data_IF_457489113428
#
_entry.id   IF_457489113428
#
_cell.length_a   1.000
_cell.length_b   1.000
_cell.length_c   1.000
_cell.angle_alpha   90.00
_cell.angle_beta   90.00
_cell.angle_gamma   90.00
#
_symmetry.space_group_name_H-M   'P 1'
#
loop_
_entity.id
_entity.type
_entity.pdbx_description
1 polymer ?
#
# COMPACT_ATOMS: atom_id res chain seq x y z
N UNK A 1 -15.33 58.62 62.32
CA UNK A 1 -15.45 59.81 61.31
C UNK A 1 -14.23 59.03 60.21
N UNK A 2 -14.49 58.72 59.13
CA UNK A 2 -15.19 58.99 57.99
C UNK A 2 -14.75 59.28 56.73
N UNK A 3 -14.86 58.24 55.84
CA UNK A 3 -14.68 58.68 54.00
C UNK A 3 -13.31 58.17 53.47
N UNK A 4 -12.72 57.11 52.72
CA UNK A 4 -13.55 57.27 51.01
C UNK A 4 -12.31 57.76 50.59
N UNK A 5 -11.87 57.40 49.45
CA UNK A 5 -11.76 55.90 48.66
C UNK A 5 -10.49 56.22 47.26
N UNK A 6 -10.24 55.44 46.75
CA UNK A 6 -9.50 55.52 45.05
C UNK A 6 -8.20 56.06 44.87
N UNK A 7 -7.67 54.59 44.16
CA UNK A 7 -6.92 54.67 42.97
C UNK A 7 -5.24 55.19 42.84
N UNK A 8 -4.30 54.39 42.61
CA UNK A 8 -3.40 54.61 41.60
C UNK A 8 -3.01 53.17 41.67
N UNK A 9 -2.60 52.20 40.35
CA UNK A 9 -1.87 51.64 39.19
C UNK A 9 -0.68 52.32 39.44
N UNK A 10 0.70 51.87 40.09
CA UNK A 10 2.17 51.36 39.22
C UNK A 10 3.19 51.46 40.16
N UNK A 11 3.76 49.97 40.09
CA UNK A 11 5.03 49.80 40.27
C UNK A 11 5.12 48.57 41.37
N UNK A 12 4.85 47.29 40.02
CA UNK A 12 5.14 45.93 40.19
C UNK A 12 6.16 45.82 38.72
N UNK A 13 7.48 45.97 38.90
CA UNK A 13 8.50 45.21 38.52
C UNK A 13 10.21 45.61 39.13
N UNK A 14 10.58 44.71 39.88
CA UNK A 14 12.13 44.52 39.72
C UNK A 14 11.77 43.70 41.13
N UNK A 15 11.97 42.32 40.63
CA UNK A 15 12.57 41.15 41.18
C UNK A 15 13.19 40.28 40.64
N UNK A 16 14.23 40.48 40.29
CA UNK A 16 15.37 39.37 39.64
C UNK A 16 15.03 38.31 40.16
N UNK A 17 14.10 37.31 39.52
CA UNK A 17 14.15 35.52 39.45
C UNK A 17 15.11 35.20 38.56
N UNK A 18 16.08 34.93 39.40
CA UNK A 18 17.63 34.24 38.82
C UNK A 18 16.93 32.95 38.37
N UNK A 19 16.58 32.63 36.81
CA UNK A 19 15.91 31.64 36.05
C UNK A 19 17.44 30.98 36.03
N UNK A 20 17.77 29.66 36.47
CA UNK A 20 18.75 28.91 35.80
C UNK A 20 17.91 28.51 34.86
N UNK A 21 18.50 28.98 33.78
CA UNK A 21 18.59 28.65 32.08
C UNK A 21 19.25 27.16 32.17
N UNK A 22 18.41 25.69 32.22
CA UNK A 22 18.39 24.72 32.07
C UNK A 22 19.66 24.86 30.45
N UNK A 23 20.87 24.24 30.41
CA UNK A 23 21.34 24.14 29.06
C UNK A 23 20.57 24.12 27.78
N UNK A 24 20.04 24.72 27.61
CA UNK A 24 19.53 24.37 25.68
C UNK A 24 20.57 23.16 25.22
N UNK A 25 20.00 22.22 25.14
CA UNK A 25 20.17 20.87 24.28
C UNK A 25 21.13 21.40 23.34
N UNK A 26 22.16 21.27 22.96
CA UNK A 26 23.21 21.89 22.10
C UNK A 26 22.44 21.20 20.68
N UNK A 27 22.37 22.17 20.21
CA UNK A 27 21.46 21.48 18.62
C UNK A 27 22.56 20.93 18.01
N UNK A 28 21.95 19.44 17.96
CA UNK A 28 23.06 18.44 17.00
C UNK A 28 23.08 19.49 15.78
N UNK A 29 24.24 19.19 14.81
CA UNK A 29 24.77 19.54 13.73
C UNK A 29 23.98 18.50 13.15
N UNK A 30 23.18 19.29 11.73
CA UNK A 30 22.31 18.69 10.84
C UNK A 30 23.02 17.10 10.27
N UNK A 31 22.52 15.96 10.18
CA UNK A 31 22.82 14.96 9.86
C UNK A 31 23.27 14.86 8.69
N UNK A 32 24.56 14.89 7.94
CA UNK A 32 24.84 14.44 6.66
C UNK A 32 24.64 13.30 5.83
N UNK A 33 24.13 12.04 6.93
CA UNK A 33 23.82 10.52 6.13
C UNK A 33 22.57 10.25 6.71
N UNK A 34 21.03 9.70 6.35
CA UNK A 34 20.75 9.01 6.81
C UNK A 34 20.02 7.73 6.21
N UNK A 35 19.82 6.68 6.88
CA UNK A 35 19.47 5.22 6.33
C UNK A 35 17.63 4.80 6.33
N UNK A 36 17.23 4.75 5.36
CA UNK A 36 16.30 4.57 4.77
C UNK A 36 15.32 3.58 4.96
N UNK A 37 15.04 3.01 6.15
CA UNK A 37 14.57 1.81 6.82
C UNK A 37 13.18 1.75 6.33
N UNK A 38 12.34 2.44 6.93
CA UNK A 38 10.32 2.65 5.80
C UNK A 38 10.00 3.39 4.82
N UNK A 39 9.83 2.80 3.72
CA UNK A 39 9.71 3.42 2.63
C UNK A 39 8.82 4.52 2.03
N UNK A 40 8.04 5.20 3.26
CA UNK A 40 7.62 6.19 3.69
C UNK A 40 8.46 7.63 4.37
N UNK A 41 9.31 6.88 4.75
CA UNK A 41 9.98 8.36 5.52
C UNK A 41 10.85 8.74 4.24
N UNK A 42 10.91 8.80 3.71
CA UNK A 42 11.69 9.71 2.01
C UNK A 42 10.90 9.45 1.04
N UNK A 43 9.64 9.93 1.24
CA UNK A 43 8.22 9.65 0.10
C UNK A 43 8.10 11.27 -0.51
N UNK A 44 8.96 11.88 0.07
CA UNK A 44 9.30 13.22 -0.97
C UNK A 44 10.31 13.34 -2.20
N UNK A 45 11.14 11.55 -1.75
CA UNK A 45 12.41 11.97 -3.04
C UNK A 45 10.84 11.52 -4.06
N UNK A 46 10.10 11.16 -4.14
CA UNK A 46 9.34 11.01 -5.29
C UNK A 46 8.76 12.20 -6.41
N UNK A 47 9.19 13.52 -5.80
CA UNK A 47 9.30 14.92 -6.78
C UNK A 47 10.73 15.17 -6.93
N UNK A 48 11.90 13.85 -7.19
CA UNK A 48 13.90 13.72 -7.13
C UNK A 48 13.43 12.51 -8.51
N UNK A 49 13.19 11.60 -8.04
CA UNK A 49 12.99 10.47 -8.69
C UNK A 49 11.98 9.29 -8.73
N UNK A 50 11.29 8.60 -9.31
CA UNK A 50 9.82 8.14 -9.24
C UNK A 50 9.96 7.27 -8.33
N UNK A 51 9.15 6.58 -7.61
CA UNK A 51 9.37 5.63 -6.92
C UNK A 51 8.60 4.26 -7.39
N UNK A 52 7.74 4.50 -8.91
CA UNK A 52 7.19 3.75 -9.37
C UNK A 52 6.85 4.43 -10.53
N UNK A 53 7.15 3.50 -11.52
CA UNK A 53 6.91 3.95 -12.74
C UNK A 53 6.48 2.66 -14.06
N UNK A 54 6.35 3.17 -15.29
CA UNK A 54 6.20 1.60 -16.10
C UNK A 54 6.85 2.40 -17.32
N UNK A 55 7.72 1.28 -18.17
CA UNK A 55 8.19 1.04 -19.41
C UNK A 55 7.63 -0.15 -19.89
N UNK A 56 6.84 1.26 -21.51
CA UNK A 56 5.80 0.17 -22.14
C UNK A 56 5.23 -0.61 -21.15
N UNK A 57 4.79 -1.96 -21.58
CA UNK A 57 4.63 -2.83 -20.47
C UNK A 57 5.04 -3.28 -18.81
N UNK A 58 6.15 -2.70 -18.82
CA UNK A 58 7.48 -3.28 -17.76
C UNK A 58 7.79 -2.34 -16.83
N UNK A 59 6.31 -3.10 -15.27
CA UNK A 59 7.08 -1.94 -14.32
C UNK A 59 8.40 -2.24 -13.78
N UNK A 60 8.57 -0.47 -13.51
CA UNK A 60 9.63 0.13 -12.77
C UNK A 60 9.63 0.68 -11.28
N UNK A 61 9.97 -0.01 -10.39
CA UNK A 61 10.06 -0.10 -8.92
C UNK A 61 11.41 0.72 -8.85
N UNK A 62 11.40 2.08 -7.58
CA UNK A 62 12.44 2.13 -7.00
C UNK A 62 12.43 2.40 -5.02
N UNK A 63 13.02 2.37 -4.53
CA UNK A 63 12.65 2.47 -2.79
C UNK A 63 14.30 3.28 -2.78
N UNK A 64 14.40 4.39 -1.63
CA UNK A 64 15.12 5.35 -1.39
C UNK A 64 15.81 4.24 -0.36
N UNK A 65 17.38 4.34 -0.57
CA UNK A 65 18.03 3.42 0.50
C UNK A 65 18.80 4.61 1.59
N UNK A 66 19.14 5.47 0.75
CA UNK A 66 19.72 6.62 2.21
C UNK A 66 19.90 7.76 1.26
N UNK A 67 19.65 8.94 2.31
CA UNK A 67 19.81 10.20 2.04
C UNK A 67 21.25 10.48 2.41
N UNK A 68 21.66 11.87 1.40
CA UNK A 68 23.35 12.10 1.97
C UNK A 68 22.90 13.64 1.18
N UNK A 69 23.82 14.74 2.25
CA UNK A 69 24.07 16.16 2.25
C UNK A 69 25.18 16.67 2.26
N UNK A 70 25.69 17.34 1.64
CA UNK A 70 27.01 17.64 1.82
C UNK A 70 27.68 17.70 0.88
N UNK A 71 29.32 18.40 0.80
CA UNK A 71 30.14 18.04 -0.49
C UNK A 71 30.74 16.96 -0.15
N UNK A 72 30.94 15.47 0.64
CA UNK A 72 31.20 14.54 0.52
C UNK A 72 29.79 13.57 -0.11
N UNK A 73 28.89 13.81 -0.23
CA UNK A 73 27.52 13.48 -0.53
C UNK A 73 27.92 12.85 -2.39
N UNK A 74 28.13 13.81 -3.03
CA UNK A 74 29.12 13.12 -4.69
C UNK A 74 29.90 12.10 -4.51
N UNK A 75 29.63 11.14 -4.68
CA UNK A 75 30.36 10.12 -5.63
C UNK A 75 30.27 9.00 -6.68
N UNK A 76 30.80 9.90 -7.46
CA UNK A 76 30.45 9.36 -9.06
C UNK A 76 30.72 8.00 -9.25
N UNK A 77 30.01 7.33 -10.29
CA UNK A 77 30.46 5.60 -10.30
C UNK A 77 30.92 5.58 -11.28
N UNK A 78 32.09 4.73 -11.98
CA UNK A 78 32.38 4.36 -13.31
C UNK A 78 31.35 3.77 -14.27
N UNK A 79 31.42 4.21 -15.70
CA UNK A 79 30.18 3.74 -16.89
C UNK A 79 28.93 3.78 -16.49
N UNK A 80 28.78 5.02 -15.68
CA UNK A 80 26.98 5.78 -15.44
C UNK A 80 26.97 6.23 -16.43
N UNK A 81 25.58 5.78 -17.18
CA UNK A 81 25.14 6.31 -17.86
C UNK A 81 23.99 7.74 -16.95
N UNK A 82 23.96 8.95 -17.59
CA UNK A 82 23.53 10.54 -17.10
C UNK A 82 22.41 10.98 -17.15
N UNK A 83 21.52 11.40 -16.91
CA UNK A 83 20.35 12.19 -17.30
C UNK A 83 20.27 13.63 -16.48
N UNK A 84 19.40 14.06 -17.47
CA UNK A 84 19.11 15.11 -16.18
C UNK A 84 17.26 15.17 -16.68
N UNK A 85 16.73 16.74 -15.26
CA UNK A 85 15.45 17.12 -15.40
C UNK A 85 15.28 18.30 -14.55
N UNK A 86 14.59 19.48 -15.50
CA UNK A 86 15.05 20.66 -14.76
C UNK A 86 12.95 21.31 -15.33
N UNK A 87 12.24 21.14 -14.31
CA UNK A 87 11.45 22.03 -14.02
C UNK A 87 10.99 23.75 -13.35
N UNK A 88 10.84 24.25 -14.03
CA UNK A 88 10.67 25.61 -14.11
C UNK A 88 9.00 25.67 -12.93
N UNK A 89 8.78 26.39 -11.87
CA UNK A 89 7.76 26.03 -11.30
C UNK A 89 7.68 27.37 -10.62
N UNK A 90 6.50 28.08 -10.39
CA UNK A 90 6.39 29.16 -9.19
C UNK A 90 7.07 29.47 -7.85
N UNK A 91 7.30 28.47 -7.32
CA UNK A 91 8.47 28.37 -6.79
C UNK A 91 10.14 28.53 -6.48
N UNK A 92 10.64 28.40 -8.04
CA UNK A 92 11.69 28.72 -8.59
C UNK A 92 11.92 26.98 -8.97
N UNK A 93 13.37 27.14 -9.56
CA UNK A 93 13.80 25.87 -10.44
C UNK A 93 13.63 24.84 -9.97
N UNK A 94 13.40 23.71 -9.89
CA UNK A 94 13.43 22.61 -9.46
C UNK A 94 14.65 21.31 -10.52
N UNK A 95 15.43 20.46 -9.97
CA UNK A 95 16.02 20.19 -11.23
C UNK A 95 17.15 19.03 -10.84
N UNK A 96 17.56 17.79 -10.99
CA UNK A 96 18.39 16.95 -10.67
C UNK A 96 19.09 16.27 -11.55
N UNK A 97 19.93 15.31 -11.51
CA UNK A 97 20.55 14.62 -12.57
C UNK A 97 20.84 13.62 -11.69
N UNK A 98 20.55 12.65 -12.71
CA UNK A 98 20.46 11.08 -12.24
C UNK A 98 21.36 10.03 -12.65
N UNK A 99 22.03 9.30 -12.17
CA UNK A 99 23.19 8.32 -12.16
C UNK A 99 22.77 7.35 -12.66
N UNK A 100 22.66 6.24 -13.43
CA UNK A 100 22.12 5.03 -13.36
C UNK A 100 23.53 3.87 -14.17
N UNK A 101 24.19 3.45 -12.93
CA UNK A 101 25.35 2.17 -13.28
C UNK A 101 24.89 1.47 -14.25
N UNK A 102 25.68 1.21 -15.25
CA UNK A 102 26.31 0.15 -16.02
C UNK A 102 26.40 -0.99 -15.54
N UNK A 103 26.27 -2.00 -16.49
CA UNK A 103 26.47 -3.47 -15.92
C UNK A 103 27.99 -3.63 -15.62
N UNK A 104 28.58 -4.87 -14.86
CA UNK A 104 29.80 -4.65 -15.13
C UNK A 104 30.38 -5.57 -16.18
N UNK A 105 29.33 -5.81 -17.57
CA UNK A 105 29.85 -6.90 -18.02
C UNK A 105 30.65 -6.31 -19.41
N UNK A 106 31.13 -7.21 -20.36
CA UNK A 106 31.71 -6.87 -21.68
C UNK A 106 30.46 -5.85 -22.29
N UNK A 107 31.05 -5.42 -23.58
CA UNK A 107 30.71 -4.38 -24.47
C UNK A 107 30.01 -4.19 -25.04
N UNK A 108 29.19 -5.45 -25.66
CA UNK A 108 27.62 -5.59 -25.87
C UNK A 108 26.64 -5.67 -24.61
N UNK A 109 26.70 -5.61 -23.72
CA UNK A 109 25.97 -5.32 -22.12
C UNK A 109 25.84 -3.78 -22.10
N UNK A 110 27.20 -3.35 -22.12
CA UNK A 110 27.28 -1.86 -21.98
C UNK A 110 26.71 -1.13 -22.70
N UNK A 111 26.61 -1.52 -24.42
CA UNK A 111 25.26 -0.72 -25.48
C UNK A 111 24.39 -0.74 -25.32
N UNK A 112 23.66 -2.06 -24.93
CA UNK A 112 22.32 -2.46 -24.71
C UNK A 112 21.81 -1.56 -23.17
N UNK A 113 22.71 -1.69 -22.24
CA UNK A 113 22.58 -0.89 -21.24
C UNK A 113 21.74 0.77 -21.54
N UNK A 114 22.99 1.48 -22.37
CA UNK A 114 23.23 2.84 -22.35
C UNK A 114 21.24 2.89 -23.31
N UNK A 115 20.86 2.16 -24.02
CA UNK A 115 19.64 2.49 -24.56
C UNK A 115 18.14 2.01 -23.64
N UNK A 116 18.50 1.16 -22.90
CA UNK A 116 17.52 0.67 -21.45
C UNK A 116 17.28 1.72 -20.79
N UNK A 117 18.91 2.59 -19.85
CA UNK A 117 19.03 3.72 -19.24
C UNK A 117 18.10 5.02 -20.10
N UNK A 118 18.01 4.93 -20.81
CA UNK A 118 17.86 6.62 -21.67
C UNK A 118 16.26 6.31 -21.51
N UNK A 119 15.63 4.81 -22.35
CA UNK A 119 14.24 4.14 -21.89
C UNK A 119 13.48 4.84 -20.44
N UNK A 120 14.44 4.36 -19.68
CA UNK A 120 14.30 4.27 -17.77
C UNK A 120 13.71 5.83 -17.73
N UNK A 121 14.86 6.83 -17.86
CA UNK A 121 14.73 7.73 -17.65
C UNK A 121 13.95 8.22 -18.69
N UNK A 122 13.82 8.17 -19.57
CA UNK A 122 12.62 9.23 -20.51
C UNK A 122 10.79 8.60 -19.66
N UNK A 123 10.41 7.73 -19.52
CA UNK A 123 9.55 6.90 -18.63
C UNK A 123 10.01 8.15 -17.07
N UNK A 124 10.63 7.93 -16.29
CA UNK A 124 10.78 8.61 -14.70
C UNK A 124 10.84 9.60 -14.64
N UNK A 125 11.01 10.86 -15.97
CA UNK A 125 11.19 11.83 -16.25
C UNK A 125 9.38 12.24 -16.69
N UNK A 126 8.49 11.61 -17.40
CA UNK A 126 7.42 11.50 -17.16
C UNK A 126 6.36 11.49 -16.49
N UNK A 127 6.87 10.49 -15.64
CA UNK A 127 6.31 10.35 -14.25
C UNK A 127 6.62 11.66 -13.43
N UNK A 128 7.82 12.00 -13.35
CA UNK A 128 8.09 13.81 -12.10
C UNK A 128 7.58 14.58 -13.09
N UNK A 129 7.21 14.55 -14.06
CA UNK A 129 6.00 16.11 -14.75
C UNK A 129 4.62 15.43 -14.24
N UNK A 130 4.14 14.15 -14.61
CA UNK A 130 3.17 14.01 -13.65
C UNK A 130 2.84 14.50 -12.37
N UNK A 131 3.68 13.78 -11.18
CA UNK A 131 4.11 14.18 -9.93
C UNK A 131 3.85 15.44 -9.26
N UNK A 132 4.35 16.71 -10.11
CA UNK A 132 4.80 18.08 -10.31
C UNK A 132 3.28 18.31 -10.42
N UNK A 133 2.99 18.29 -11.65
CA UNK A 133 1.29 18.57 -12.01
C UNK A 133 0.23 18.44 -11.60
N UNK A 134 0.65 17.27 -10.44
CA UNK A 134 -0.53 16.83 -9.59
C UNK A 134 -1.16 17.97 -8.25
N UNK A 135 -0.22 19.29 -8.15
CA UNK A 135 -0.13 20.33 -7.46
C UNK A 135 -0.12 21.59 -7.93
N UNK A 136 -1.08 22.23 -7.74
CA UNK A 136 -1.31 23.71 -8.75
C UNK A 136 0.18 24.35 -8.53
N UNK A 137 0.82 24.38 -7.28
CA UNK A 137 1.98 25.43 -6.92
C UNK A 137 3.76 24.51 -6.86
N UNK A 138 3.51 23.31 -7.63
CA UNK A 138 4.32 22.46 -8.26
C UNK A 138 4.57 22.33 -9.53
N UNK A 139 3.37 22.64 -10.17
CA UNK A 139 2.71 22.44 -11.51
C UNK A 139 3.83 23.33 -12.60
N UNK A 140 4.92 22.74 -13.22
CA UNK A 140 6.08 22.98 -13.73
C UNK A 140 5.48 24.11 -15.27
N UNK A 141 5.92 25.28 -15.64
CA UNK A 141 5.10 26.43 -16.26
C UNK A 141 6.35 25.61 -17.76
N UNK A 142 7.26 25.10 -17.47
CA UNK A 142 8.11 24.56 -18.33
C UNK A 142 8.95 23.14 -17.95
N UNK A 143 8.99 22.22 -18.41
CA UNK A 143 10.04 20.55 -18.09
C UNK A 143 10.80 20.48 -19.12
N UNK A 144 12.30 19.73 -19.06
CA UNK A 144 12.77 19.52 -20.08
C UNK A 144 13.77 18.29 -19.18
N UNK A 145 13.68 17.24 -19.97
CA UNK A 145 14.73 15.89 -19.51
C UNK A 145 15.52 15.28 -20.23
N UNK A 146 16.41 14.79 -20.29
CA UNK A 146 17.32 14.00 -21.34
C UNK A 146 18.74 13.71 -20.91
N UNK A 147 19.10 12.61 -21.77
CA UNK A 147 20.83 12.17 -21.52
C UNK A 147 21.88 13.21 -21.18
N UNK A 148 22.25 13.45 -20.58
CA UNK A 148 23.74 14.50 -20.22
C UNK A 148 25.23 13.75 -20.12
N UNK A 149 26.62 14.57 -20.10
CA UNK A 149 27.60 14.77 -19.90
C UNK A 149 27.29 14.10 -17.99
N UNK A 150 28.35 13.45 -17.93
CA UNK A 150 28.53 13.50 -15.79
C UNK A 150 29.02 14.69 -15.46
N UNK A 151 27.47 15.40 -14.46
CA UNK A 151 27.56 16.30 -14.15
C UNK A 151 28.84 16.80 -12.80
N UNK A 152 30.11 17.79 -13.42
CA UNK A 152 30.97 18.55 -12.30
C UNK A 152 30.03 18.82 -11.03
N UNK A 153 30.42 17.98 -10.48
CA UNK A 153 29.64 18.00 -8.84
C UNK A 153 30.85 17.39 -7.74
N UNK A 154 32.27 17.47 -8.09
CA UNK A 154 33.60 17.55 -7.48
C UNK A 154 33.24 18.40 -6.66
N UNK A 155 33.76 18.84 -5.01
CA UNK A 155 33.62 19.72 -4.28
C UNK A 155 32.55 20.60 -4.16
N UNK A 156 31.30 20.54 -4.56
CA UNK A 156 29.87 20.97 -4.25
C UNK A 156 29.00 20.45 -3.43
N UNK A 157 28.66 21.37 -2.69
CA UNK A 157 27.60 20.45 -1.28
C UNK A 157 26.41 19.86 -2.51
N UNK A 158 25.88 19.14 -2.00
CA UNK A 158 25.00 18.13 -3.21
C UNK A 158 23.89 17.63 -1.95
N UNK A 159 22.62 17.59 -2.78
CA UNK A 159 21.76 16.78 -1.70
C UNK A 159 21.64 15.27 -3.17
N UNK A 160 21.84 14.12 -1.76
CA UNK A 160 21.83 12.71 -2.70
C UNK A 160 20.89 11.86 -2.07
N UNK A 161 20.07 11.14 -3.32
CA UNK A 161 19.09 10.22 -2.76
C UNK A 161 19.74 9.06 -3.37
N UNK A 162 20.21 8.00 -2.90
CA UNK A 162 20.34 6.85 -3.10
C UNK A 162 19.00 6.17 -3.45
N UNK A 163 18.72 5.17 -3.99
CA UNK A 163 17.63 4.19 -4.80
C UNK A 163 18.44 2.39 -4.72
N UNK A 164 17.41 1.70 -4.44
CA UNK A 164 17.59 0.72 -5.53
C UNK A 164 16.27 0.32 -6.12
N UNK A 165 16.31 0.06 -7.95
CA UNK A 165 15.29 -0.17 -8.44
C UNK A 165 15.73 -1.64 -9.08
N UNK A 166 14.26 -1.80 -9.20
CA UNK A 166 14.05 -3.13 -10.29
C UNK A 166 13.73 -2.82 -11.74
N UNK A 167 14.53 -3.40 -12.71
CA UNK A 167 14.01 -3.05 -14.13
C UNK A 167 14.77 -4.49 -14.68
N UNK A 168 13.75 -5.41 -15.27
CA UNK A 168 13.35 -6.71 -15.99
C UNK A 168 13.94 -7.74 -15.34
N UNK A 169 13.20 -7.49 -14.15
CA UNK A 169 14.00 -8.49 -13.00
C UNK A 169 15.53 -8.57 -12.13
N UNK A 170 16.16 -7.69 -12.35
CA UNK A 170 17.26 -7.31 -12.01
C UNK A 170 17.52 -5.89 -11.09
N UNK A 171 17.79 -6.23 -9.76
CA UNK A 171 18.01 -5.32 -8.93
C UNK A 171 19.66 -3.90 -8.95
N UNK A 172 19.17 -3.27 -9.61
CA UNK A 172 20.35 -2.04 -9.50
C UNK A 172 20.17 -1.07 -8.32
N UNK A 173 21.38 -0.53 -8.08
CA UNK A 173 21.17 0.75 -7.18
C UNK A 173 21.58 2.22 -7.73
N UNK A 174 21.22 3.22 -8.20
CA UNK A 174 21.08 4.31 -8.96
C UNK A 174 21.55 5.51 -7.53
N UNK A 175 21.60 6.72 -8.30
CA UNK A 175 21.40 7.66 -7.43
C UNK A 175 20.91 8.99 -7.98
N UNK A 176 20.02 10.16 -7.51
CA UNK A 176 19.88 11.11 -7.83
C UNK A 176 20.64 12.30 -7.01
N UNK A 177 21.03 13.32 -7.84
CA UNK A 177 21.77 14.32 -7.04
C UNK A 177 21.15 15.89 -7.75
N UNK A 178 20.80 16.56 -6.49
CA UNK A 178 20.62 17.90 -6.58
C UNK A 178 21.34 19.44 -5.86
N UNK A 179 20.99 20.22 -5.81
CA UNK A 179 21.68 21.10 -5.28
C UNK A 179 20.86 21.00 -3.79
N UNK A 180 21.69 21.54 -2.96
CA UNK A 180 21.69 21.17 -1.51
C UNK A 180 20.42 21.76 -1.00
N UNK A 181 19.98 22.78 -1.85
CA UNK A 181 18.87 23.73 -1.41
C UNK A 181 17.67 23.22 -2.10
N UNK A 182 17.68 21.77 -2.38
CA UNK A 182 16.25 21.28 -4.03
C UNK A 182 15.19 21.30 -2.35
N UNK A 183 15.96 20.41 -1.11
CA UNK A 183 14.66 20.48 -0.27
C UNK A 183 13.67 21.76 -0.10
N UNK A 184 14.55 22.32 0.41
CA UNK A 184 14.51 23.64 0.45
C UNK A 184 13.47 24.94 0.09
N UNK A 185 13.45 23.83 -1.44
CA UNK A 185 12.30 24.37 -2.69
C UNK A 185 11.58 23.96 -2.89
N UNK A 186 11.66 22.81 -3.03
CA UNK A 186 10.45 21.96 -2.81
C UNK A 186 9.26 22.09 -1.41
N UNK A 187 10.00 22.14 -0.42
CA UNK A 187 9.19 22.61 0.95
C UNK A 187 8.54 23.80 0.63
N UNK A 188 8.80 24.82 0.28
CA UNK A 188 8.40 25.80 -0.61
C UNK A 188 7.32 25.76 -1.48
N UNK A 189 7.61 24.88 -2.43
CA UNK A 189 6.88 24.50 -3.37
C UNK A 189 5.47 23.91 -3.06
N UNK A 190 5.58 23.47 -1.91
CA UNK A 190 4.76 22.23 -1.59
C UNK A 190 4.06 23.08 -0.33
N UNK A 191 4.00 24.42 0.14
CA UNK A 191 3.46 25.01 1.12
C UNK A 191 3.67 23.94 2.39
N UNK A 192 4.82 23.79 2.57
CA UNK A 192 5.19 23.15 3.87
C UNK A 192 6.24 23.61 4.72
N UNK A 193 5.31 23.84 6.21
CA UNK A 193 6.12 24.96 7.29
C UNK A 193 7.88 24.29 7.10
N UNK A 194 9.02 24.99 6.88
CA UNK A 194 10.03 24.46 6.93
C UNK A 194 10.42 25.38 8.32
N UNK A 195 10.69 24.44 9.15
CA UNK A 195 11.09 24.34 10.80
C UNK A 195 12.26 23.63 10.65
N UNK A 196 13.05 23.44 9.92
CA UNK A 196 14.48 22.70 8.86
C UNK A 196 15.59 24.01 9.45
N UNK A 197 16.57 24.68 10.10
CA UNK A 197 17.18 25.20 9.73
C UNK A 197 17.53 25.30 8.12
N UNK A 198 17.98 26.54 7.54
CA UNK A 198 18.34 26.27 5.84
C UNK A 198 19.21 25.88 5.56
N UNK A 199 19.98 24.84 6.15
CA UNK A 199 21.07 23.79 5.80
C UNK A 199 20.86 22.90 6.57
N UNK A 200 20.18 22.43 6.55
CA UNK A 200 19.53 20.92 7.00
C UNK A 200 18.30 19.95 6.01
N UNK A 201 19.11 20.15 5.08
CA UNK A 201 18.48 19.16 3.75
C UNK A 201 17.60 18.18 4.04
N UNK A 202 18.54 17.32 5.00
CA UNK A 202 17.54 15.89 5.20
C UNK A 202 16.84 16.33 6.08
N UNK A 203 16.28 16.67 7.22
CA UNK A 203 15.44 17.49 8.19
C UNK A 203 14.32 17.92 7.42
N UNK A 204 14.32 18.85 5.83
CA UNK A 204 13.49 19.37 4.82
C UNK A 204 12.57 18.09 4.35
N UNK A 205 13.69 17.25 4.11
CA UNK A 205 13.01 16.10 2.96
C UNK A 205 12.17 15.33 4.11
N UNK A 206 12.57 14.34 5.08
CA UNK A 206 11.81 14.19 6.34
C UNK A 206 10.65 15.02 6.55
N UNK A 207 10.50 16.34 6.73
CA UNK A 207 9.40 16.88 7.21
C UNK A 207 8.51 16.86 6.02
N UNK A 208 8.56 17.08 4.74
CA UNK A 208 8.06 17.03 3.26
C UNK A 208 7.29 15.80 3.35
N UNK A 209 8.18 14.94 3.50
CA UNK A 209 7.31 13.14 3.51
C UNK A 209 6.50 12.95 4.79
N UNK A 210 6.90 13.68 6.25
CA UNK A 210 5.63 13.46 7.29
C UNK A 210 4.32 14.07 6.56
N UNK A 211 4.17 15.55 6.18
CA UNK A 211 3.48 15.96 5.90
C UNK A 211 2.66 15.59 4.66
N UNK A 212 3.60 14.92 3.62
CA UNK A 212 2.66 14.23 2.73
C UNK A 212 1.83 13.13 2.99
N UNK A 213 2.91 12.19 3.69
CA UNK A 213 1.68 10.69 4.53
C UNK A 213 0.62 11.39 5.61
N UNK A 214 0.63 12.45 6.45
CA UNK A 214 -0.26 13.02 7.48
C UNK A 214 -1.89 13.30 6.14
N UNK A 215 -1.45 14.07 5.11
CA UNK A 215 -2.17 14.23 4.32
C UNK A 215 -3.25 13.22 3.32
N UNK A 216 -2.33 12.06 2.75
CA UNK A 216 -3.25 10.86 2.12
C UNK A 216 -2.04 9.34 2.87
N UNK A 217 -2.14 9.29 3.82
CA UNK A 217 -1.50 7.83 4.18
C UNK A 217 -1.62 6.99 3.35
N UNK A 218 -2.98 6.59 2.67
CA UNK A 218 -3.08 5.26 1.79
C UNK A 218 -2.98 5.72 0.23
N UNK A 219 -2.78 6.49 0.02
CA UNK A 219 -2.92 6.89 -1.44
C UNK A 219 -1.39 6.34 -2.10
N UNK A 220 -0.38 6.87 -1.35
CA UNK A 220 1.26 6.61 -1.74
C UNK A 220 1.16 5.28 -2.20
N UNK A 221 0.94 4.58 -1.52
CA UNK A 221 0.44 2.80 -1.53
C UNK A 221 0.26 2.59 -3.02
N UNK A 222 -0.92 3.57 -3.62
CA UNK A 222 -1.33 3.18 -3.92
C UNK A 222 -1.14 3.56 -5.67
N UNK A 223 0.00 4.28 -5.56
CA UNK A 223 0.98 4.80 -6.63
C UNK A 223 1.99 4.16 -6.71
N UNK A 224 1.79 3.33 -6.10
CA UNK A 224 3.41 2.15 -6.24
C UNK A 224 2.22 0.42 -6.85
N UNK A 225 1.42 0.92 -6.96
CA UNK A 225 0.47 -0.47 -7.89
C UNK A 225 0.59 -0.37 -8.96
N UNK A 226 0.32 -1.35 -9.87
CA UNK A 226 0.48 -1.60 -11.60
C UNK A 226 -0.28 -2.12 -11.73
N UNK A 227 -0.98 -2.09 -13.16
CA UNK A 227 -1.64 -2.56 -13.57
C UNK A 227 -1.59 -3.94 -14.32
N UNK A 228 -2.27 -4.86 -13.97
CA UNK A 228 -2.05 -6.59 -14.42
C UNK A 228 -3.16 -6.83 -15.27
N UNK A 229 -2.83 -7.07 -16.80
CA UNK A 229 -3.68 -7.28 -17.61
C UNK A 229 -4.09 -8.22 -17.68
N UNK A 230 -5.56 -8.72 -18.03
CA UNK A 230 -7.00 -9.66 -17.36
C UNK A 230 -8.18 -9.07 -18.19
N UNK A 231 -8.90 -10.29 -17.43
CA UNK A 231 -10.36 -9.59 -17.87
C UNK A 231 -10.86 -8.68 -17.02
N UNK A 232 -10.21 -8.22 -16.10
CA UNK A 232 -10.34 -7.02 -14.71
C UNK A 232 -8.40 -6.03 -15.39
N UNK A 233 -8.44 -5.22 -16.13
CA UNK A 233 -7.19 -4.58 -15.44
C UNK A 233 -7.26 -3.76 -14.17
N UNK A 234 -6.69 -4.69 -13.52
CA UNK A 234 -6.66 -3.31 -12.19
C UNK A 234 -5.42 -3.01 -11.38
N UNK A 235 -4.96 -2.27 -10.68
CA UNK A 235 -3.50 -1.75 -10.32
C UNK A 235 -3.74 -2.45 -8.97
N UNK A 236 -2.71 -3.26 -8.50
CA UNK A 236 -2.20 -4.08 -7.43
C UNK A 236 -0.43 -4.04 -7.30
N UNK A 237 -0.49 -4.00 -6.04
CA UNK A 237 0.60 -4.36 -4.88
C UNK A 237 1.02 -5.43 -5.02
N UNK A 238 1.39 -6.27 -5.61
CA UNK A 238 1.93 -7.97 -5.24
C UNK A 238 2.24 -8.41 -3.96
N UNK A 239 2.03 -9.61 -2.92
CA UNK A 239 2.71 -9.95 -1.62
C UNK A 239 4.03 -9.57 -1.60
N UNK A 240 5.31 -9.80 -2.45
CA UNK A 240 6.28 -9.72 -2.68
C UNK A 240 7.27 -8.16 -2.54
N UNK A 241 5.96 -7.49 -2.91
CA UNK A 241 6.65 -5.87 -2.87
C UNK A 241 6.07 -5.41 -1.81
N UNK A 242 4.56 -6.23 -0.80
CA UNK A 242 4.39 -5.65 0.20
C UNK A 242 5.59 -5.85 1.51
N UNK A 243 6.32 -6.98 0.78
CA UNK A 243 7.62 -7.93 1.61
C UNK A 243 8.60 -6.67 1.50
N UNK A 244 9.18 -6.35 -0.07
CA UNK A 244 10.04 -5.16 0.13
C UNK A 244 9.78 -3.74 0.41
N UNK A 245 8.66 -3.70 1.03
CA UNK A 245 8.28 -1.94 1.35
C UNK A 245 7.76 -2.38 2.99
N UNK A 246 7.84 -3.48 3.90
CA UNK A 246 8.32 -3.46 4.71
C UNK A 246 9.57 -3.66 6.02
N UNK A 247 9.84 -3.00 6.95
CA UNK A 247 10.65 -3.38 7.64
C UNK A 247 11.65 -4.36 7.71
N UNK A 248 12.55 -5.04 7.64
CA UNK A 248 13.58 -6.16 7.59
C UNK A 248 12.87 -6.93 9.09
N UNK A 249 12.72 -6.44 10.07
CA UNK A 249 11.85 -6.96 11.43
C UNK A 249 10.23 -7.44 11.04
N UNK A 250 9.45 -6.48 10.22
CA UNK A 250 8.33 -6.78 10.03
C UNK A 250 8.27 -7.85 8.82
N UNK A 251 8.76 -7.51 7.70
CA UNK A 251 9.06 -8.56 6.79
C UNK A 251 9.05 -9.90 7.10
N UNK A 252 10.79 -10.34 7.89
CA UNK A 252 10.37 -11.69 8.71
C UNK A 252 9.65 -12.10 9.41
N UNK A 253 8.77 -11.30 10.78
CA UNK A 253 7.59 -11.54 10.88
C UNK A 253 6.32 -11.99 9.86
N UNK A 254 6.25 -11.19 8.98
CA UNK A 254 5.45 -11.56 8.31
C UNK A 254 5.59 -13.22 7.59
N UNK A 255 6.65 -13.35 7.15
CA UNK A 255 7.00 -14.10 6.43
C UNK A 255 7.24 -15.83 7.44
N UNK A 256 7.95 -15.64 8.39
CA UNK A 256 8.13 -16.75 9.38
C UNK A 256 6.80 -17.21 10.09
N UNK A 257 6.46 -15.91 10.27
CA UNK A 257 4.98 -16.22 11.52
C UNK A 257 3.86 -16.14 10.66
N UNK A 258 3.53 -15.56 9.82
CA UNK A 258 2.48 -15.83 9.00
C UNK A 258 2.53 -16.80 7.30
N UNK A 259 3.25 -16.25 6.31
CA UNK A 259 3.32 -16.83 4.98
C UNK A 259 3.75 -18.47 5.31
N UNK A 260 4.77 -18.95 5.79
CA UNK A 260 5.26 -20.07 5.51
C UNK A 260 4.85 -21.29 6.28
N UNK A 261 3.89 -20.57 7.25
CA UNK A 261 2.62 -21.10 7.93
C UNK A 261 1.57 -21.26 7.16
N UNK A 262 0.66 -20.32 7.18
CA UNK A 262 -0.35 -20.56 5.90
C UNK A 262 -0.33 -20.69 4.60
N UNK A 263 0.55 -20.54 3.70
CA UNK A 263 0.18 -21.22 2.43
C UNK A 263 1.64 -22.81 2.05
N UNK A 264 1.40 -23.62 2.95
CA UNK A 264 2.32 -24.92 3.04
C UNK A 264 2.23 -25.37 1.20
N UNK A 265 3.09 -25.96 1.17
CA UNK A 265 3.40 -26.79 0.02
C UNK A 265 3.58 -26.16 -1.20
N UNK A 266 3.17 -25.89 -2.53
CA UNK A 266 3.13 -25.63 -3.48
C UNK A 266 2.13 -23.74 -3.13
N UNK A 267 1.26 -23.75 -2.60
CA UNK A 267 0.77 -22.33 -2.05
C UNK A 267 1.67 -21.34 -2.12
N UNK A 268 2.97 -21.54 -1.10
CA UNK A 268 3.62 -20.05 -1.48
C UNK A 268 4.35 -20.19 -2.54
N UNK A 269 4.78 -20.71 -3.23
CA UNK A 269 5.32 -20.62 -4.59
C UNK A 269 4.19 -19.62 -5.60
N UNK A 270 3.33 -20.25 -5.44
CA UNK A 270 2.22 -19.41 -6.40
C UNK A 270 1.77 -17.97 -6.02
N UNK A 271 2.49 -17.40 -4.28
CA UNK A 271 1.94 -16.01 -4.43
C UNK A 271 3.21 -15.25 -4.46
N UNK A 272 4.56 -16.00 -5.13
CA UNK A 272 5.44 -15.09 -5.92
C UNK A 272 5.73 -15.41 -7.51
N UNK A 273 5.16 -16.21 -7.95
CA UNK A 273 4.82 -17.04 -9.42
C UNK A 273 3.80 -17.17 -10.30
N UNK A 274 3.55 -16.89 -10.91
CA UNK A 274 2.80 -17.03 -12.03
C UNK A 274 3.43 -17.34 -13.17
N UNK A 275 2.10 -18.48 -14.31
CA UNK A 275 2.30 -18.89 -15.81
C UNK A 275 1.73 -17.62 -16.63
N UNK A 276 2.11 -17.28 -17.66
CA UNK A 276 1.86 -15.87 -18.27
C UNK A 276 2.03 -15.87 -19.88
N UNK A 277 1.82 -15.62 -20.51
CA UNK A 277 1.59 -15.37 -22.44
C UNK A 277 3.05 -14.56 -22.20
N UNK A 278 3.92 -14.82 -23.26
CA UNK A 278 5.25 -14.32 -22.79
C UNK A 278 5.97 -14.21 -24.85
N UNK A 279 5.27 -13.07 -25.19
CA UNK A 279 6.26 -12.94 -27.04
C UNK A 279 7.38 -12.72 -26.65
N UNK A 280 7.27 -14.25 -27.47
CA UNK A 280 8.90 -14.55 -28.11
C UNK A 280 8.97 -14.27 -29.59
N UNK A 281 10.26 -13.89 -29.95
CA UNK A 281 10.46 -13.85 -31.77
C UNK A 281 9.76 -15.14 -32.53
N UNK A 282 9.58 -16.18 -31.75
CA UNK A 282 8.76 -17.13 -32.63
C UNK A 282 7.72 -17.30 -32.10
N UNK A 283 7.10 -16.70 -31.40
CA UNK A 283 5.67 -16.42 -31.17
C UNK A 283 4.85 -16.55 -29.89
N UNK A 284 3.88 -16.56 -29.10
CA UNK A 284 3.29 -16.63 -27.56
C UNK A 284 3.89 -17.59 -27.03
N UNK A 285 4.59 -17.43 -26.15
CA UNK A 285 4.65 -19.09 -25.11
C UNK A 285 4.35 -18.86 -24.11
N UNK A 286 4.09 -19.66 -23.34
CA UNK A 286 3.70 -19.84 -21.83
C UNK A 286 5.00 -20.27 -21.34
N UNK A 287 5.48 -18.86 -20.09
CA UNK A 287 6.66 -19.05 -19.14
C UNK A 287 6.11 -18.95 -17.93
N UNK A 288 6.91 -19.32 -16.85
CA UNK A 288 6.80 -18.94 -15.69
C UNK A 288 7.68 -16.92 -15.78
N UNK A 289 6.62 -16.41 -14.91
CA UNK A 289 6.81 -14.78 -14.97
C UNK A 289 7.75 -14.91 -13.60
N UNK A 290 8.78 -14.01 -13.10
CA UNK A 290 8.55 -13.86 -12.10
C UNK A 290 8.90 -12.72 -11.86
N UNK A 291 7.68 -12.66 -10.94
CA UNK A 291 7.67 -10.52 -10.55
C UNK A 291 8.50 -10.05 -10.77
N UNK A 292 8.75 -8.89 -11.46
CA UNK A 292 9.81 -8.06 -12.00
C UNK A 292 10.52 -7.42 -10.66
N UNK A 293 10.19 -7.65 -9.83
CA UNK A 293 10.91 -6.54 -8.61
C UNK A 293 10.84 -7.72 -6.94
N UNK A 294 10.90 -9.26 -7.30
CA UNK A 294 11.49 -9.86 -6.17
C UNK A 294 12.96 -9.75 -5.77
N UNK A 295 13.31 -9.52 -4.96
CA UNK A 295 14.60 -9.06 -4.02
C UNK A 295 14.93 -10.55 -3.23
N UNK A 296 15.52 -11.56 -3.94
CA UNK A 296 15.54 -12.98 -3.44
C UNK A 296 16.92 -12.83 -2.43
N UNK A 297 17.70 -11.62 -2.08
CA UNK A 297 18.69 -11.79 -1.81
C UNK A 297 18.45 -10.62 -0.35
N UNK A 298 17.27 -10.07 -0.30
CA UNK A 298 16.17 -9.35 0.44
C UNK A 298 15.74 -10.42 1.46
N UNK A 299 14.61 -10.94 0.78
CA UNK A 299 13.63 -11.90 1.40
C UNK A 299 14.07 -13.51 1.73
N UNK A 300 15.09 -13.59 1.06
CA UNK A 300 15.53 -15.23 1.24
C UNK A 300 16.04 -15.58 2.61
N UNK A 301 16.95 -14.20 3.48
CA UNK A 301 17.33 -14.99 4.49
C UNK A 301 16.35 -15.03 5.54
N UNK A 302 15.12 -14.61 5.14
CA UNK A 302 13.83 -14.84 6.30
C UNK A 302 13.22 -16.17 5.89
N UNK A 303 13.60 -16.90 4.98
CA UNK A 303 12.46 -18.03 4.72
C UNK A 303 13.38 -18.81 5.57
N UNK A 304 12.80 -20.27 5.93
CA UNK A 304 13.15 -21.07 6.77
C UNK A 304 14.24 -22.04 5.83
N UNK A 305 15.28 -22.85 6.04
CA UNK A 305 15.61 -23.54 4.99
C UNK A 305 15.11 -24.25 4.31
N UNK A 306 13.96 -25.02 4.83
CA UNK A 306 12.74 -25.65 4.79
C UNK A 306 12.01 -25.67 3.28
N UNK A 307 11.83 -24.58 3.17
CA UNK A 307 11.47 -23.90 1.94
C UNK A 307 12.08 -24.06 0.64
N UNK A 308 13.39 -23.85 0.53
CA UNK A 308 14.05 -24.37 -0.14
C UNK A 308 14.50 -25.77 -0.49
N UNK A 309 14.70 -26.34 0.58
CA UNK A 309 14.70 -28.12 0.71
C UNK A 309 13.51 -28.46 -0.05
N UNK A 310 12.30 -28.48 0.26
CA UNK A 310 11.06 -28.61 -0.32
C UNK A 310 10.87 -28.23 -1.52
N UNK A 311 11.75 -26.95 -2.38
CA UNK A 311 11.10 -26.59 -3.20
C UNK A 311 9.75 -25.33 -3.60
N UNK A 312 9.46 -25.17 -2.31
CA UNK A 312 8.45 -24.59 -2.22
C UNK A 312 8.43 -23.42 -3.11
N UNK A 313 9.39 -22.57 -3.44
CA UNK A 313 9.45 -21.50 -4.51
C UNK A 313 9.73 -21.91 -5.79
N UNK A 314 10.33 -23.25 -6.19
CA UNK A 314 10.52 -23.65 -7.20
C UNK A 314 9.03 -23.39 -8.21
N UNK A 315 10.26 -22.91 -9.92
CA UNK A 315 8.60 -22.32 -11.07
C UNK A 315 7.84 -23.37 -11.09
N UNK A 316 7.70 -24.96 -10.81
CA UNK A 316 6.61 -26.29 -10.43
C UNK A 316 5.20 -25.61 -9.98
N UNK A 317 5.56 -24.74 -9.06
CA UNK A 317 4.55 -24.12 -7.86
C UNK A 317 4.10 -22.17 -7.94
N UNK A 318 4.31 -22.43 -9.36
CA UNK A 318 3.89 -21.04 -9.88
C UNK A 318 2.37 -21.15 -10.10
N UNK A 319 1.59 -20.34 -9.44
CA UNK A 319 0.16 -19.70 -9.87
C UNK A 319 -0.10 -20.56 -11.43
N UNK A 320 -1.30 -20.84 -11.39
CA UNK A 320 -1.60 -21.47 -13.02
C UNK A 320 -1.29 -20.09 -14.10
N UNK A 321 -2.17 -19.36 -13.63
CA UNK A 321 -2.49 -17.77 -14.50
C UNK A 321 -2.29 -16.69 -13.65
N UNK A 322 -2.05 -15.59 -14.21
CA UNK A 322 -2.41 -14.16 -14.10
C UNK A 322 -3.39 -14.01 -12.56
N UNK A 323 -4.55 -14.74 -13.12
CA UNK A 323 -5.97 -14.28 -12.07
C UNK A 323 -5.43 -14.89 -10.66
N UNK A 324 -5.28 -16.64 -11.40
CA UNK A 324 -5.17 -17.11 -10.09
C UNK A 324 -3.86 -16.87 -8.51
N UNK A 325 -2.69 -16.27 -9.53
CA UNK A 325 -1.76 -15.14 -8.63
C UNK A 325 -2.82 -14.16 -8.43
N UNK A 326 -3.27 -13.15 -8.74
CA UNK A 326 -4.32 -12.23 -8.13
C UNK A 326 -4.86 -12.83 -6.79
N UNK A 327 -5.84 -13.86 -6.91
CA UNK A 327 -6.61 -14.61 -6.09
C UNK A 327 -5.71 -15.02 -5.05
N UNK A 328 -4.96 -15.51 -5.25
CA UNK A 328 -4.03 -15.90 -3.94
C UNK A 328 -3.27 -14.59 -3.45
N UNK A 329 -3.13 -13.82 -4.11
CA UNK A 329 -2.28 -12.91 -3.40
C UNK A 329 -3.56 -11.67 -2.08
N UNK A 330 -4.79 -11.99 -2.68
CA UNK A 330 -5.95 -11.30 -2.01
C UNK A 330 -6.52 -11.95 -0.83
N UNK A 331 -6.15 -13.41 -0.70
CA UNK A 331 -6.63 -14.20 0.08
C UNK A 331 -5.17 -14.43 0.96
N UNK A 332 -3.67 -14.02 0.27
CA UNK A 332 -2.83 -14.03 1.80
C UNK A 332 -3.16 -12.15 2.48
N UNK A 333 -3.38 -10.89 1.46
CA UNK A 333 -3.43 -9.55 2.46
C UNK A 333 -4.92 -9.66 3.10
N UNK A 334 -5.69 -10.79 3.04
CA UNK A 334 -7.04 -10.68 3.88
C UNK A 334 -6.44 -11.38 5.01
N UNK A 335 -6.19 -12.47 4.57
CA UNK A 335 -5.37 -13.30 6.07
C UNK A 335 -4.34 -12.40 6.70
N UNK A 336 -3.65 -11.82 6.17
CA UNK A 336 -2.45 -10.64 7.25
C UNK A 336 -3.35 -9.53 7.92
N UNK A 337 -4.64 -9.25 7.31
CA UNK A 337 -4.91 -8.25 8.08
C UNK A 337 -5.80 -9.39 8.83
N UNK A 338 -6.64 -9.91 8.55
CA UNK A 338 -7.10 -10.58 10.26
C UNK A 338 -6.37 -10.87 11.27
N UNK A 339 -4.69 -11.76 10.59
CA UNK A 339 -3.83 -11.87 11.91
C UNK A 339 -3.69 -10.49 12.34
N UNK A 340 -3.13 -9.53 12.04
CA UNK A 340 -2.97 -8.28 12.57
C UNK A 340 -4.33 -8.00 13.29
N UNK A 341 -5.78 -8.32 12.72
CA UNK A 341 -6.92 -7.22 13.66
C UNK A 341 -6.82 -8.52 14.88
N UNK A 342 -6.33 -9.55 14.93
CA UNK A 342 -6.24 -10.56 16.13
C UNK A 342 -5.60 -10.62 17.24
N UNK A 343 -4.74 -9.85 16.99
CA UNK A 343 -2.97 -9.83 17.41
C UNK A 343 -2.64 -11.29 17.44
N UNK A 344 -2.64 -12.32 16.06
CA UNK A 344 -2.04 -13.22 15.77
C UNK A 344 -0.80 -12.66 15.00
N UNK A 345 -0.79 -11.52 14.85
CA UNK A 345 0.56 -11.00 13.85
C UNK A 345 0.34 -9.61 14.37
N UNK A 346 1.67 -9.29 15.74
CA UNK A 346 2.49 -8.29 16.19
C UNK A 346 3.67 -7.70 15.27
N UNK A 347 3.12 -6.51 14.50
CA UNK A 347 4.38 -5.42 13.84
C UNK A 347 4.16 -4.25 13.97
N UNK A 348 5.27 -3.25 13.88
CA UNK A 348 5.28 -2.43 13.74
C UNK A 348 4.19 -1.17 13.72
N UNK A 349 3.73 -0.12 13.79
CA UNK A 349 2.62 0.49 14.44
C UNK A 349 2.74 0.93 12.06
N UNK A 350 3.31 1.22 11.95
CA UNK A 350 3.44 1.50 10.48
C UNK A 350 3.47 0.28 9.50
N UNK A 351 3.96 -1.13 9.82
CA UNK A 351 3.72 -1.94 8.79
C UNK A 351 2.73 -2.37 9.23
N UNK A 352 1.92 -2.75 10.44
CA UNK A 352 0.54 -2.54 10.71
C UNK A 352 -0.84 -1.77 10.04
N UNK A 353 -0.53 -0.59 9.81
CA UNK A 353 -0.91 0.26 9.20
C UNK A 353 -0.83 0.07 7.48
N UNK A 354 0.39 -0.24 6.60
CA UNK A 354 0.90 -0.72 5.09
C UNK A 354 -0.17 -1.70 4.87
N UNK A 355 0.05 -2.71 6.26
CA UNK A 355 -0.40 -4.20 5.69
C UNK A 355 -2.60 -3.81 5.20
N UNK A 356 -2.90 -2.89 6.81
CA UNK A 356 -4.30 -2.60 6.46
C UNK A 356 -4.84 -1.72 5.10
N UNK A 357 -3.97 -0.08 5.06
CA UNK A 357 -4.18 0.47 3.66
C UNK A 357 -4.46 -0.32 2.49
N UNK A 358 -3.12 -1.65 2.39
CA UNK A 358 -3.50 -2.66 1.16
C UNK A 358 -4.36 -3.00 1.01
N UNK A 359 -5.14 -3.84 2.17
CA UNK A 359 -5.89 -4.25 2.36
C UNK A 359 -7.28 -3.80 1.84
N UNK A 360 -7.49 -2.43 2.91
CA UNK A 360 -8.52 -1.72 2.03
C UNK A 360 -8.94 -0.98 0.61
N UNK A 361 -7.70 -1.08 0.31
CA UNK A 361 -7.77 -0.47 -1.34
C UNK A 361 -7.59 -1.45 -2.26
N UNK A 362 -7.34 -2.26 -2.38
CA UNK A 362 -6.97 -3.51 -2.82
C UNK A 362 -8.02 -4.95 -3.04
N UNK A 363 -8.38 -5.57 -1.89
CA UNK A 363 -9.10 -6.62 -1.90
C UNK A 363 -10.19 -5.72 -0.51
N UNK A 364 -10.65 -5.07 0.12
CA UNK A 364 -12.21 -4.96 0.80
C UNK A 364 -12.88 -4.04 -0.26
N UNK A 365 -12.15 -3.31 -0.74
CA UNK A 365 -13.39 -2.10 -1.46
C UNK A 365 -13.82 -2.98 -2.91
N UNK A 366 -12.85 -3.83 -3.47
CA UNK A 366 -13.79 -4.86 -4.80
C UNK A 366 -15.05 -5.74 -4.29
N UNK A 367 -14.37 -6.49 -3.24
CA UNK A 367 -15.43 -7.37 -2.19
C UNK A 367 -16.68 -6.65 -2.17
N UNK A 368 -16.42 -5.50 -1.24
CA UNK A 368 -17.56 -4.21 -0.79
C UNK A 368 -18.17 -4.00 -2.17
N UNK A 369 -17.71 -3.66 -3.51
CA UNK A 369 -18.67 -3.40 -4.15
C UNK A 369 -19.14 -4.94 -4.68
N UNK A 370 -18.86 -5.92 -4.65
CA UNK A 370 -19.52 -7.06 -4.82
C UNK A 370 -20.55 -7.43 -4.22
N UNK A 371 -20.28 -7.53 -2.68
CA UNK A 371 -21.43 -7.25 -1.90
C UNK A 371 -22.40 -6.51 -1.99
N UNK A 372 -22.07 -5.00 -2.10
CA UNK A 372 -23.28 -4.03 -2.07
C UNK A 372 -24.23 -4.28 -3.65
N UNK A 373 -23.32 -5.03 -4.43
CA UNK A 373 -24.01 -4.70 -5.81
C UNK A 373 -25.42 -6.13 -5.32
N UNK A 374 -24.41 -7.57 -4.95
CA UNK A 374 -26.02 -8.80 -4.55
C UNK A 374 -26.88 -7.73 -3.19
N UNK A 375 -26.50 -6.83 -2.67
CA UNK A 375 -27.68 -6.36 -1.52
C UNK A 375 -28.52 -5.35 -3.01
N UNK A 376 -28.09 -4.59 -3.61
CA UNK A 376 -28.95 -4.26 -4.52
C UNK A 376 -29.84 -4.89 -5.28
N UNK A 377 -29.27 -5.75 -5.96
CA UNK A 377 -29.96 -6.92 -6.71
C UNK A 377 -31.30 -7.59 -5.68
N UNK A 378 -31.21 -7.61 -4.39
CA UNK A 378 -32.07 -8.08 -3.83
C UNK A 378 -31.81 -9.53 -3.23
N UNK A 379 -30.44 -10.19 -4.12
CA UNK A 379 -30.23 -11.80 -3.42
C UNK A 379 -29.14 -11.96 -1.60
N UNK A 380 -30.01 -13.08 -1.14
CA UNK A 380 -30.81 -14.28 -2.11
C UNK A 380 -32.20 -13.83 -1.66
N UNK A 381 -32.25 -12.86 -0.65
CA UNK A 381 -33.90 -12.48 0.20
C UNK A 381 -35.04 -12.61 -0.96
N UNK A 382 -35.08 -12.01 -2.51
CA UNK A 382 -36.06 -12.48 -2.96
C UNK A 382 -36.40 -13.54 -3.21
N UNK A 383 -35.34 -14.19 -3.44
CA UNK A 383 -35.60 -15.94 -3.31
C UNK A 383 -36.32 -16.38 -2.09
N UNK A 384 -35.43 -15.97 -1.13
CA UNK A 384 -36.29 -16.34 0.15
C UNK A 384 -37.74 -16.26 0.43
N UNK A 385 -37.92 -15.10 -0.28
CA UNK A 385 -39.67 -14.13 0.27
C UNK A 385 -40.40 -14.94 -1.13
N UNK A 386 -39.94 -15.48 -2.15
CA UNK A 386 -40.68 -16.62 -2.69
C UNK A 386 -41.23 -18.15 -2.34
N UNK A 387 -40.82 -18.31 -1.36
CA UNK A 387 -40.87 -19.38 -0.42
C UNK A 387 -42.11 -19.78 0.01
N UNK A 388 -42.81 -20.82 0.37
CA UNK A 388 -44.00 -21.08 1.29
C UNK A 388 -43.80 -20.76 2.51
N UNK A 389 -45.08 -19.15 2.69
CA UNK A 389 -45.22 -18.87 4.48
C UNK A 389 -44.55 -19.57 5.36
N UNK A 390 -45.05 -20.95 5.72
CA UNK A 390 -44.77 -22.02 6.75
C UNK A 390 -43.47 -22.04 6.76
N UNK A 391 -42.69 -22.55 5.30
CA UNK A 391 -41.17 -22.56 5.06
C UNK A 391 -40.45 -21.29 5.68
N UNK A 392 -40.26 -20.38 4.86
CA UNK A 392 -40.33 -18.82 5.53
C UNK A 392 -40.12 -19.01 6.59
N UNK A 393 -41.10 -18.92 7.60
CA UNK A 393 -41.43 -18.76 8.77
C UNK A 393 -40.80 -19.70 9.83
N UNK A 394 -40.53 -20.92 9.97
CA UNK A 394 -39.59 -21.90 10.49
C UNK A 394 -38.04 -21.23 10.30
N UNK A 395 -37.56 -21.10 8.90
CA UNK A 395 -35.97 -20.84 8.66
C UNK A 395 -35.53 -19.55 9.50
N UNK A 396 -36.49 -18.46 9.48
CA UNK A 396 -36.77 -17.20 10.14
C UNK A 396 -36.70 -18.00 11.45
N UNK A 397 -37.61 -18.03 12.24
CA UNK A 397 -37.40 -18.87 13.51
C UNK A 397 -36.28 -19.43 14.12
N UNK A 398 -35.55 -20.21 13.57
CA UNK A 398 -34.46 -21.46 13.48
C UNK A 398 -33.34 -20.48 13.60
N UNK A 399 -33.40 -19.62 12.74
CA UNK A 399 -32.16 -18.68 12.77
C UNK A 399 -31.92 -18.01 13.70
N UNK A 400 -30.32 -17.45 13.51
CA UNK A 400 -29.87 -16.21 15.09
C UNK A 400 -30.08 -14.86 14.44
N UNK A 401 -30.14 -14.07 15.09
CA UNK A 401 -30.12 -12.39 14.65
C UNK A 401 -28.89 -12.17 13.98
N UNK A 402 -27.92 -12.80 13.61
CA UNK A 402 -26.63 -12.35 12.80
C UNK A 402 -27.19 -12.71 11.52
N UNK A 403 -27.84 -13.87 11.42
CA UNK A 403 -27.75 -14.41 9.99
C UNK A 403 -29.15 -13.74 9.37
N UNK A 404 -29.97 -13.54 9.96
CA UNK A 404 -30.97 -12.26 9.80
C UNK A 404 -30.60 -11.22 9.11
N UNK A 405 -29.83 -10.95 10.37
CA UNK A 405 -29.88 -9.16 9.79
C UNK A 405 -28.89 -9.31 8.61
N UNK A 406 -27.94 -10.17 8.44
CA UNK A 406 -26.88 -10.27 7.14
C UNK A 406 -27.73 -10.37 5.97
N UNK A 407 -29.02 -11.32 6.19
CA UNK A 407 -29.79 -11.55 4.88
C UNK A 407 -30.83 -10.43 4.51
N UNK A 408 -31.10 -9.40 5.53
CA UNK A 408 -31.89 -8.47 5.32
C UNK A 408 -31.32 -7.01 5.25
N UNK A 409 -29.87 -7.01 5.67
CA UNK A 409 -29.36 -5.90 5.50
C UNK A 409 -29.46 -5.23 3.78
N UNK A 410 -29.58 -3.33 4.06
CA UNK A 410 -29.82 -2.94 2.79
C UNK A 410 -31.08 -2.65 2.54
N UNK A 411 -32.16 -3.63 2.85
CA UNK A 411 -33.92 -3.70 2.77
C UNK A 411 -34.55 -3.55 3.90
N UNK A 412 -35.38 -2.30 3.81
CA UNK A 412 -36.27 -2.15 4.93
C UNK A 412 -36.94 -3.01 4.82
N UNK A 413 -37.85 -3.38 3.88
CA UNK A 413 -38.93 -4.13 2.95
C UNK A 413 -38.78 -5.72 3.48
N UNK A 414 -37.11 -5.99 3.34
CA UNK A 414 -37.03 -7.39 3.78
C UNK A 414 -37.06 -7.93 5.07
N UNK A 415 -36.86 -6.17 5.86
CA UNK A 415 -36.58 -6.49 7.21
C UNK A 415 -37.96 -6.53 7.82
N UNK A 416 -38.97 -6.04 7.68
CA UNK A 416 -40.31 -6.07 7.83
C UNK A 416 -41.02 -7.16 7.72
N UNK A 417 -41.17 -7.85 6.12
CA UNK A 417 -40.97 -9.17 6.00
C UNK A 417 -40.92 -10.28 7.39
N UNK A 418 -39.76 -10.23 7.51
CA UNK A 418 -39.33 -11.12 8.43
C UNK A 418 -39.46 -10.61 9.88
N UNK A 419 -39.24 -9.61 9.98
CA UNK A 419 -40.11 -8.90 11.92
C UNK A 419 -41.08 -9.91 12.25
N UNK A 420 -42.33 -9.42 11.02
CA UNK A 420 -43.22 -9.71 11.64
C UNK A 420 -43.45 -11.67 12.46
N UNK A 421 -43.01 -12.45 12.31
CA UNK A 421 -42.71 -13.29 12.89
C UNK A 421 -41.75 -13.83 13.38
N UNK A 422 -41.04 -12.60 14.30
CA UNK A 422 -39.66 -12.70 15.13
C UNK A 422 -40.29 -11.74 16.58
N UNK A 423 -39.73 -12.35 17.45
CA UNK A 423 -40.48 -11.99 19.38
C UNK A 423 -39.80 -10.35 19.14
N UNK A 424 -40.11 -9.63 20.39
CA UNK A 424 -39.68 -8.15 20.16
C UNK A 424 -38.15 -8.23 20.25
N UNK A 425 -37.54 -9.41 21.11
CA UNK A 425 -36.18 -9.57 21.86
C UNK A 425 -35.36 -9.56 20.68
N UNK A 426 -35.76 -10.70 20.03
CA UNK A 426 -35.28 -11.10 18.35
C UNK A 426 -34.85 -9.96 17.84
N UNK A 427 -36.10 -9.40 17.30
CA UNK A 427 -35.92 -7.76 16.38
C UNK A 427 -35.14 -6.85 17.32
N UNK A 428 -35.47 -6.57 18.20
CA UNK A 428 -33.95 -5.54 18.92
C UNK A 428 -32.54 -6.46 18.67
N UNK A 429 -32.40 -7.99 19.08
CA UNK A 429 -31.38 -7.73 18.58
C UNK A 429 -30.68 -8.46 17.00
N UNK A 430 -31.64 -8.39 16.19
CA UNK A 430 -31.60 -8.19 14.62
C UNK A 430 -31.18 -6.43 14.84
N UNK A 431 -31.48 -5.54 15.21
CA UNK A 431 -31.37 -4.11 14.86
C UNK A 431 -29.84 -3.77 15.11
N UNK A 432 -29.51 -4.22 16.66
CA UNK A 432 -28.23 -4.00 16.88
C UNK A 432 -27.28 -4.82 16.31
N UNK A 433 -27.32 -6.53 15.64
CA UNK A 433 -26.83 -6.28 14.04
C UNK A 433 -26.13 -6.00 13.29
N UNK A 434 -27.15 -4.84 12.85
CA UNK A 434 -27.68 -4.45 11.38
C UNK A 434 -26.30 -2.81 11.89
N UNK A 435 -26.17 -2.61 13.17
CA UNK A 435 -25.80 -1.50 13.36
C UNK A 435 -24.37 -1.26 13.52
N UNK A 436 -23.86 -3.15 13.88
CA UNK A 436 -22.74 -3.41 14.33
C UNK A 436 -22.03 -3.75 12.51
N UNK A 437 -22.99 -4.68 11.33
CA UNK A 437 -22.87 -4.72 10.43
C UNK A 437 -22.39 -3.59 9.14
N UNK A 438 -23.52 -2.18 9.65
CA UNK A 438 -23.19 -0.97 9.13
C UNK A 438 -21.96 -0.26 9.36
N UNK A 439 -21.17 -0.18 10.42
CA UNK A 439 -20.13 0.76 11.59
C UNK A 439 -18.83 -0.64 10.92
N UNK A 440 -19.15 -2.11 10.96
CA UNK A 440 -17.66 -2.53 10.44
C UNK A 440 -17.58 -2.27 8.93
N UNK A 441 -19.10 -2.20 8.05
CA UNK A 441 -18.79 -2.38 6.65
C UNK A 441 -18.53 -0.70 6.24
N UNK A 442 -18.43 0.43 7.26
CA UNK A 442 -17.61 1.70 7.08
C UNK A 442 -16.59 1.98 7.37
N UNK A 443 -15.96 1.24 8.49
CA UNK A 443 -14.47 1.37 8.92
C UNK A 443 -14.23 0.20 8.41
N UNK A 444 -14.18 -0.29 7.39
CA UNK A 444 -13.66 -1.59 6.45
C UNK A 444 -13.00 -2.47 7.43
N UNK A 445 -13.43 -2.80 8.16
CA UNK A 445 -13.51 -3.73 9.24
C UNK A 445 -14.50 -5.20 8.97
N UNK A 446 -15.35 -5.05 7.88
CA UNK A 446 -16.23 -6.20 8.15
C UNK A 446 -15.50 -7.56 6.94
N UNK A 447 -15.35 -8.51 7.81
CA UNK A 447 -14.95 -9.61 7.06
C UNK A 447 -16.18 -9.79 5.89
N UNK A 448 -16.11 -9.49 4.57
CA UNK A 448 -16.89 -9.43 3.67
C UNK A 448 -17.68 -11.14 3.42
N UNK A 449 -16.49 -12.08 3.41
CA UNK A 449 -16.95 -13.29 2.91
C UNK A 449 -17.41 -13.90 4.19
N UNK A 450 -17.39 -13.41 5.70
CA UNK A 450 -18.20 -13.96 6.40
C UNK A 450 -19.92 -13.37 6.16
N UNK A 451 -19.75 -12.11 5.84
CA UNK A 451 -20.89 -11.22 5.45
C UNK A 451 -21.68 -12.42 4.54
N UNK A 452 -21.26 -12.13 3.09
CA UNK A 452 -22.14 -12.77 2.49
C UNK A 452 -22.36 -14.22 2.75
N UNK A 453 -21.77 -15.89 3.53
CA UNK A 453 -22.08 -16.13 3.71
C UNK A 453 -23.31 -16.45 4.81
N UNK A 454 -23.07 -15.44 5.67
CA UNK A 454 -24.30 -14.90 6.81
C UNK A 454 -25.67 -14.93 6.37
N UNK A 455 -25.07 -13.82 4.81
CA UNK A 455 -26.56 -13.35 3.95
C UNK A 455 -27.47 -14.63 3.40
N UNK A 456 -26.41 -15.72 2.81
CA UNK A 456 -27.11 -16.50 2.16
C UNK A 456 -27.38 -18.09 3.57
N UNK A 457 -27.09 -17.78 4.43
CA UNK A 457 -27.83 -18.72 5.57
C UNK A 457 -29.29 -19.32 5.94
N UNK A 458 -29.81 -18.08 5.64
CA UNK A 458 -30.94 -18.03 5.60
C UNK A 458 -31.80 -19.05 4.82
N UNK A 459 -31.35 -18.84 3.28
CA UNK A 459 -31.98 -19.46 2.82
C UNK A 459 -31.29 -21.01 2.71
N UNK A 460 -30.09 -21.42 2.68
CA UNK A 460 -29.47 -22.62 3.19
C UNK A 460 -30.44 -23.42 4.45
N UNK A 461 -30.42 -22.69 5.27
CA UNK A 461 -31.69 -23.04 6.21
C UNK A 461 -32.76 -23.59 5.59
N UNK A 462 -33.39 -22.89 4.91
CA UNK A 462 -34.96 -23.09 4.27
C UNK A 462 -34.69 -24.41 3.16
N UNK A 463 -33.66 -24.53 2.71
CA UNK A 463 -33.48 -25.61 1.80
C UNK A 463 -33.18 -26.84 2.54
N UNK A 464 -32.68 -26.71 4.07
CA UNK A 464 -32.15 -27.68 5.00
C UNK A 464 -33.95 -28.55 5.20
N UNK A 465 -34.57 -27.56 5.64
CA UNK A 465 -35.86 -27.52 6.19
C UNK A 465 -36.77 -28.48 4.94
N UNK A 466 -36.98 -27.77 3.55
CA UNK A 466 -37.69 -28.51 2.82
C UNK A 466 -37.07 -30.33 2.22
N UNK A 467 -35.86 -30.37 2.37
CA UNK A 467 -35.22 -31.79 2.20
C UNK A 467 -35.61 -32.52 3.62
N UNK A 468 -36.00 -32.10 4.82
CA UNK A 468 -36.22 -32.75 5.83
C UNK A 468 -37.64 -33.01 5.75
N UNK A 469 -38.64 -32.03 5.30
CA UNK A 469 -40.32 -32.17 5.17
C UNK A 469 -40.14 -33.24 4.14
N UNK A 470 -39.75 -33.29 3.03
CA UNK A 470 -39.55 -34.19 1.78
C UNK A 470 -39.13 -35.48 2.12
N UNK A 471 -38.52 -35.66 3.48
CA UNK A 471 -37.90 -37.09 3.88
C UNK A 471 -39.33 -38.00 4.65
N UNK A 472 -39.52 -37.14 5.89
CA UNK A 472 -40.49 -37.06 6.54
C UNK A 472 -41.91 -37.55 5.51
N UNK A 473 -42.13 -36.76 4.92
CA UNK A 473 -43.19 -37.13 3.55
C UNK A 473 -43.03 -38.73 3.02
N UNK A 474 -41.51 -38.99 2.82
CA UNK A 474 -41.23 -39.81 2.22
C UNK A 474 -41.60 -41.25 2.89
N UNK A 475 -41.31 -41.03 4.25
CA UNK A 475 -41.13 -42.08 5.43
C UNK A 475 -42.72 -42.74 5.77
N UNK A 476 -43.86 -41.19 5.90
CA UNK A 476 -44.74 -41.51 6.05
C UNK A 476 -45.88 -42.05 5.23
N UNK A 477 -45.40 -42.49 3.60
CA UNK A 477 -46.05 -43.18 2.51
C UNK A 477 -45.99 -44.66 2.63
N UNK A 478 -45.21 -45.25 3.22
CA UNK A 478 -44.38 -46.91 3.42
C UNK A 478 -45.56 -47.30 5.11
N UNK A 479 -46.47 -47.18 5.03
CA UNK A 479 -47.71 -47.60 6.13
C UNK A 479 -48.76 -48.03 5.29
#
# INVERSE_FOLDING_TARGET
MGFKLFDSWKAKRDRKLSVQMEPQPEKNAPSSALDIDKPLDALSVTYLFPLAFQVGDLPVRARVVRLRSGTEAYAGMPESSWFFWKADTAAGVLSSYWELPGPSAGAEAASLWAKTAKTLAAAAAGRIKATLSDRPQTTPTSFSAGPCAAPDLVGKPVFRADFRYAARGAFREGSAYASIRYPHILARALAFADDSNGEDALGAMLAISGALRDEAPDSYWADRAFSYPGNRARHYLPLYELLNLLSDTDAQLVIQNYLVIKAPGAALGALFLYRGPTKTPTGVCERVVAPHSFDPQRVNPFLPASVFEDGRLAAANAADSPEDFLRRNDEAYEGLFQALRRDALSLSPEGGALIRSLYLQQVYSEKRRSFDALVQEGKPFDEFRRLPESLARRAADTSGAEAIAAGVYGSKEALAFVARWCSRRKQDAIAEELERIASSLRDGNADIGVLVRKRWSLMEKAAALLEADKREAGAGGKT
#
